data_IF_849979796265
#
_entry.id   IF_849979796265
#
_cell.length_a   1.000
_cell.length_b   1.000
_cell.length_c   1.000
_cell.angle_alpha   90.00
_cell.angle_beta   90.00
_cell.angle_gamma   90.00
#
_symmetry.space_group_name_H-M   'P 1'
#
loop_
_entity.id
_entity.type
_entity.pdbx_description
1 polymer ?
#
# COMPACT_ATOMS: atom_id res chain seq x y z
N UNK A 1 10.43 45.13 19.75
CA UNK A 1 9.72 44.79 18.90
C UNK A 1 10.63 43.91 18.13
N UNK A 2 10.81 43.24 18.42
CA UNK A 2 12.14 42.18 17.42
C UNK A 2 11.23 41.33 17.19
N UNK A 3 11.37 41.59 15.65
CA UNK A 3 10.57 40.35 14.71
C UNK A 3 11.78 39.68 14.46
N UNK A 4 11.77 38.86 15.09
CA UNK A 4 12.20 37.14 14.35
C UNK A 4 11.87 36.62 13.07
N UNK A 5 12.85 36.14 12.33
CA UNK A 5 11.74 35.66 10.99
C UNK A 5 11.59 34.50 11.20
N UNK A 6 10.23 34.51 10.73
CA UNK A 6 9.66 33.44 10.65
C UNK A 6 10.06 31.88 9.74
N UNK A 7 11.27 31.45 10.24
CA UNK A 7 11.56 30.11 9.54
C UNK A 7 10.24 29.81 8.99
N UNK A 8 10.42 29.40 7.81
CA UNK A 8 9.19 28.32 7.41
C UNK A 8 9.69 26.77 7.49
N UNK A 9 9.24 26.60 8.74
CA UNK A 9 8.95 25.55 9.01
C UNK A 9 8.15 24.95 8.10
N UNK A 10 8.49 24.23 7.24
CA UNK A 10 7.12 23.02 6.44
C UNK A 10 7.00 21.76 7.15
N UNK A 11 6.20 22.42 8.65
CA UNK A 11 5.46 21.93 9.06
C UNK A 11 5.45 19.84 9.63
N UNK A 12 6.10 19.21 9.04
CA UNK A 12 6.36 17.98 8.97
C UNK A 12 7.84 17.56 8.79
N UNK A 13 8.05 16.58 9.89
CA UNK A 13 9.18 15.68 10.07
C UNK A 13 9.67 14.99 9.34
N UNK A 14 10.81 14.20 9.92
CA UNK A 14 11.78 13.39 8.73
C UNK A 14 10.47 11.93 9.07
N UNK A 15 9.55 11.95 10.12
CA UNK A 15 8.75 10.54 9.88
C UNK A 15 7.73 10.72 9.45
N UNK A 16 7.37 11.83 9.04
CA UNK A 16 5.93 12.02 8.06
C UNK A 16 6.87 11.61 7.04
N UNK A 17 7.61 12.50 6.34
CA UNK A 17 8.63 12.14 4.76
C UNK A 17 8.82 10.81 4.79
N UNK A 18 8.81 10.12 5.73
CA UNK A 18 9.44 8.48 5.44
C UNK A 18 7.93 7.70 5.60
N UNK A 19 6.91 7.88 6.46
CA UNK A 19 5.35 7.39 6.20
C UNK A 19 4.50 7.67 4.75
N UNK A 20 5.21 9.09 4.39
CA UNK A 20 4.72 9.29 3.23
C UNK A 20 5.10 8.19 2.11
N UNK A 21 6.42 8.57 2.34
CA UNK A 21 7.55 7.03 1.15
C UNK A 21 6.99 6.12 1.09
N UNK A 22 6.63 5.14 2.37
CA UNK A 22 5.99 4.12 2.61
C UNK A 22 4.63 4.22 1.71
N UNK A 23 3.82 5.07 2.06
CA UNK A 23 2.24 4.89 1.82
C UNK A 23 2.65 5.33 0.19
N UNK A 24 3.43 6.30 -0.63
CA UNK A 24 3.70 5.92 -2.18
C UNK A 24 3.65 4.42 -2.85
N UNK A 25 4.94 3.66 -1.72
CA UNK A 25 5.13 2.38 -2.43
C UNK A 25 4.00 1.35 -2.14
N UNK A 26 2.88 2.14 -1.03
CA UNK A 26 1.68 0.87 -0.82
C UNK A 26 0.79 1.35 -2.14
N UNK A 27 0.46 2.44 -2.44
CA UNK A 27 -0.35 3.20 -3.15
C UNK A 27 0.03 2.85 -4.96
N UNK A 28 1.23 2.46 -5.05
CA UNK A 28 1.68 2.24 -6.48
C UNK A 28 1.46 0.74 -6.31
N UNK A 29 1.65 -0.11 -5.64
CA UNK A 29 1.65 -1.70 -5.54
C UNK A 29 0.11 -1.83 -6.16
N UNK A 30 -0.77 -1.33 -5.03
CA UNK A 30 -2.44 -1.36 -5.03
C UNK A 30 -2.40 -1.03 -6.81
N UNK A 31 -2.16 0.24 -7.06
CA UNK A 31 -2.89 0.96 -8.36
C UNK A 31 -2.35 -0.31 -9.47
N UNK A 32 -1.01 -0.43 -9.43
CA UNK A 32 -0.49 -1.49 -10.63
C UNK A 32 -1.45 -2.94 -10.46
N UNK A 33 -1.19 -3.12 -9.61
CA UNK A 33 -1.95 -4.83 -9.25
C UNK A 33 -3.07 -4.93 -9.71
N UNK A 34 -3.77 -3.89 -9.22
CA UNK A 34 -5.59 -4.23 -9.52
C UNK A 34 -5.38 -3.62 -10.93
N UNK A 35 -4.84 -3.11 -11.86
CA UNK A 35 -4.56 -2.66 -13.10
C UNK A 35 -4.28 -3.64 -13.97
N UNK A 36 -3.13 -4.40 -13.76
CA UNK A 36 -2.89 -5.63 -14.28
C UNK A 36 -3.06 -6.91 -14.05
N UNK A 37 -3.87 -7.09 -12.93
CA UNK A 37 -4.32 -8.73 -12.83
C UNK A 37 -5.20 -9.60 -13.34
N UNK A 38 -6.16 -8.18 -13.43
CA UNK A 38 -6.87 -9.00 -14.70
C UNK A 38 -6.60 -10.13 -15.85
N UNK A 39 -5.64 -8.96 -16.77
CA UNK A 39 -4.74 -9.47 -18.01
C UNK A 39 -3.76 -10.61 -17.47
N UNK A 40 -3.52 -10.21 -16.40
CA UNK A 40 -2.53 -12.02 -15.54
C UNK A 40 -3.24 -13.50 -15.65
N UNK A 41 -4.67 -12.89 -14.98
CA UNK A 41 -5.34 -14.25 -15.04
C UNK A 41 -5.69 -14.69 -15.79
N UNK A 42 -6.10 -13.67 -17.05
CA UNK A 42 -6.76 -14.44 -18.30
C UNK A 42 -5.41 -14.73 -19.09
N UNK A 43 -4.33 -14.51 -18.84
CA UNK A 43 -3.02 -14.87 -19.72
C UNK A 43 -2.86 -15.99 -19.34
N UNK A 44 -3.38 -16.59 -18.06
CA UNK A 44 -3.55 -17.99 -17.15
C UNK A 44 -4.95 -18.78 -17.92
N UNK A 45 -5.46 -18.71 -18.73
CA UNK A 45 -7.06 -19.28 -19.06
C UNK A 45 -8.02 -18.66 -18.04
N UNK A 46 -7.91 -17.85 -17.15
CA UNK A 46 -8.93 -17.56 -16.41
C UNK A 46 -9.80 -17.00 -16.86
N UNK A 47 -11.48 -17.68 -17.08
CA UNK A 47 -12.41 -16.65 -17.42
C UNK A 47 -12.36 -15.70 -17.18
N UNK A 48 -13.13 -14.31 -17.97
CA UNK A 48 -13.45 -13.37 -17.39
C UNK A 48 -14.48 -13.24 -16.19
N UNK A 49 -15.67 -14.29 -16.13
CA UNK A 49 -16.27 -14.59 -14.88
C UNK A 49 -15.85 -15.00 -13.63
N UNK A 50 -14.49 -15.75 -13.64
CA UNK A 50 -14.00 -16.05 -12.54
C UNK A 50 -13.26 -14.85 -12.26
N UNK A 51 -12.31 -14.08 -13.00
CA UNK A 51 -12.25 -12.50 -12.71
C UNK A 51 -12.73 -12.08 -11.99
N UNK A 52 -13.96 -11.39 -12.82
CA UNK A 52 -14.82 -10.92 -12.09
C UNK A 52 -15.38 -11.51 -10.58
N UNK A 53 -15.22 -12.51 -10.56
CA UNK A 53 -15.56 -13.22 -8.90
C UNK A 53 -14.53 -13.06 -8.21
N UNK A 54 -13.06 -13.30 -8.30
CA UNK A 54 -12.20 -13.11 -7.88
C UNK A 54 -11.65 -11.49 -7.38
N UNK A 55 -12.34 -10.68 -8.74
CA UNK A 55 -12.27 -9.07 -7.82
C UNK A 55 -13.29 -8.83 -7.07
N UNK A 56 -14.42 -9.45 -6.97
CA UNK A 56 -15.27 -9.24 -5.99
C UNK A 56 -15.15 -9.60 -4.59
N UNK A 57 -14.75 -10.97 -4.18
CA UNK A 57 -13.51 -11.50 -3.04
C UNK A 57 -12.40 -10.99 -2.36
N UNK A 58 -11.66 -10.13 -3.36
CA UNK A 58 -11.19 -9.39 -3.35
C UNK A 58 -11.21 -7.94 -2.45
N UNK A 59 -12.50 -6.73 -3.35
CA UNK A 59 -12.86 -6.48 -3.22
C UNK A 59 -13.23 -6.58 -1.44
N UNK A 60 -14.59 -7.41 -1.27
CA UNK A 60 -15.34 -8.16 -0.31
C UNK A 60 -13.71 -7.95 1.30
N UNK A 61 -12.86 -8.73 0.53
CA UNK A 61 -11.78 -9.38 1.71
C UNK A 61 -11.13 -7.70 2.11
N UNK A 62 -10.94 -6.51 1.13
CA UNK A 62 -10.86 -5.12 1.47
C UNK A 62 -11.50 -4.80 2.37
N UNK A 63 -12.71 -4.64 2.09
CA UNK A 63 -13.66 -3.93 3.12
C UNK A 63 -12.72 -4.38 4.49
N UNK A 64 -13.63 -5.99 4.38
CA UNK A 64 -13.16 -6.91 5.95
C UNK A 64 -11.89 -6.13 6.30
N UNK A 65 -10.65 -6.23 5.95
CA UNK A 65 -9.32 -6.01 5.64
C UNK A 65 -9.24 -3.91 6.58
N UNK A 66 -9.95 -2.84 6.04
CA UNK A 66 -10.01 -1.72 6.48
C UNK A 66 -10.56 -1.75 7.76
N UNK A 67 -11.92 -2.75 8.25
CA UNK A 67 -12.21 -2.13 9.57
C UNK A 67 -11.10 -3.57 10.71
N UNK A 68 -10.99 -4.15 9.84
CA UNK A 68 -10.28 -5.38 11.10
C UNK A 68 -8.86 -4.70 11.57
N UNK A 69 -8.35 -4.22 10.20
CA UNK A 69 -6.89 -3.71 10.01
C UNK A 69 -6.64 -2.51 11.52
N UNK A 70 -7.54 -1.55 11.93
CA UNK A 70 -7.88 -1.03 12.59
C UNK A 70 -7.44 -1.04 14.25
N UNK A 71 -8.24 -2.55 14.48
CA UNK A 71 -8.26 -3.16 15.33
C UNK A 71 -7.19 -4.04 15.67
N UNK A 72 -6.90 -4.64 14.30
CA UNK A 72 -5.50 -5.16 14.70
C UNK A 72 -4.22 -4.41 14.89
N UNK A 73 -4.23 -3.06 14.54
CA UNK A 73 -3.10 -1.49 14.74
C UNK A 73 -3.40 -1.14 16.54
N UNK A 74 -4.49 -1.35 17.06
CA UNK A 74 -4.69 -1.54 18.50
C UNK A 74 -3.80 -2.74 19.62
N UNK A 75 -3.72 -4.14 18.65
CA UNK A 75 -3.20 -4.89 19.45
C UNK A 75 -1.86 -4.94 18.89
N UNK A 76 -1.19 -4.77 17.28
CA UNK A 76 0.33 -5.00 17.30
C UNK A 76 0.77 -3.67 16.83
N UNK A 77 0.29 -2.44 17.17
CA UNK A 77 0.80 -1.37 16.33
C UNK A 77 0.64 -0.83 15.12
N UNK A 78 0.58 0.08 14.44
CA UNK A 78 0.91 0.80 12.77
C UNK A 78 1.54 -0.21 12.43
N UNK A 79 3.04 0.27 12.90
CA UNK A 79 4.36 -0.52 12.31
C UNK A 79 4.07 -1.92 12.10
N UNK A 80 3.34 -3.18 13.20
CA UNK A 80 3.45 -4.48 12.94
C UNK A 80 2.54 -4.66 12.31
N UNK A 81 1.25 -4.16 12.01
CA UNK A 81 0.05 -4.27 11.01
C UNK A 81 1.06 -4.23 9.44
N UNK A 82 1.84 -3.16 9.07
CA UNK A 82 2.54 -2.91 7.62
C UNK A 82 3.43 -3.93 7.74
N UNK A 83 3.73 -4.47 8.49
CA UNK A 83 4.62 -5.34 8.16
C UNK A 83 3.90 -6.66 7.53
N UNK A 84 2.79 -7.06 8.64
CA UNK A 84 2.14 -8.22 8.68
C UNK A 84 1.51 -8.46 6.88
N UNK A 85 0.48 -7.13 6.52
CA UNK A 85 0.10 -7.10 5.34
C UNK A 85 0.82 -6.35 3.84
N UNK A 86 1.85 -6.07 3.97
CA UNK A 86 2.66 -5.83 2.88
C UNK A 86 3.80 -6.90 2.72
N UNK A 87 4.00 -7.79 3.53
CA UNK A 87 4.30 -9.41 3.32
C UNK A 87 3.19 -10.48 2.91
N UNK A 88 2.26 -10.45 3.33
CA UNK A 88 0.47 -10.39 2.69
C UNK A 88 0.44 -10.35 1.31
N UNK A 89 0.52 -9.35 1.15
CA UNK A 89 0.42 -8.40 0.06
C UNK A 89 1.09 -9.12 -1.35
N UNK A 90 2.37 -8.90 -0.78
CA UNK A 90 3.51 -9.55 -1.96
C UNK A 90 3.53 -11.09 -1.95
N UNK A 91 3.30 -12.13 -1.24
CA UNK A 91 2.81 -12.91 -1.30
C UNK A 91 1.59 -14.32 -1.46
N UNK A 92 0.30 -12.80 -1.41
CA UNK A 92 -0.76 -13.25 -2.54
C UNK A 92 -0.71 -12.59 -3.84
N UNK A 93 0.33 -11.77 -3.79
CA UNK A 93 0.42 -11.37 -4.86
C UNK A 93 1.14 -12.44 -6.01
N UNK A 94 2.47 -13.14 -5.71
CA UNK A 94 2.81 -13.93 -6.46
C UNK A 94 2.17 -15.41 -6.53
N UNK A 95 1.32 -15.23 -5.35
CA UNK A 95 0.56 -16.78 -5.16
C UNK A 95 -1.02 -16.74 -6.16
N UNK A 96 -1.35 -15.64 -6.29
CA UNK A 96 -2.29 -15.68 -7.53
C UNK A 96 -1.42 -15.62 -9.33
N UNK A 97 -0.43 -15.18 -9.56
CA UNK A 97 0.70 -15.05 -10.60
C UNK A 97 1.26 -16.39 -10.78
N UNK A 98 1.56 -17.09 -9.60
CA UNK A 98 2.35 -18.44 -10.45
C UNK A 98 1.69 -19.87 -9.35
N UNK A 99 0.91 -19.15 -8.67
CA UNK A 99 0.44 -20.79 -7.70
C UNK A 99 -0.66 -21.39 -8.33
N UNK A 100 -1.17 -22.38 -7.41
CA UNK A 100 -2.39 -23.44 -8.25
C UNK A 100 -3.84 -22.48 -8.11
N UNK A 101 -4.33 -22.46 -9.26
CA UNK A 101 -5.74 -22.26 -9.19
C UNK A 101 -6.27 -22.80 -7.96
N UNK A 102 -6.34 -23.59 -7.56
CA UNK A 102 -7.24 -23.41 -6.87
C UNK A 102 -7.24 -22.95 -4.76
N UNK A 103 -6.01 -22.21 -5.24
CA UNK A 103 -5.74 -20.89 -4.22
C UNK A 103 -5.80 -19.95 -4.62
N UNK A 104 -6.49 -19.99 -5.82
CA UNK A 104 -6.84 -18.30 -6.51
C UNK A 104 -7.71 -17.32 -5.60
N UNK A 105 -9.08 -18.52 -4.75
CA UNK A 105 -10.05 -17.94 -4.07
C UNK A 105 -9.60 -17.18 -2.98
N UNK A 106 -8.65 -18.18 -1.89
CA UNK A 106 -7.93 -17.51 -0.64
C UNK A 106 -7.24 -16.23 -0.93
N UNK A 107 -6.26 -16.50 -1.94
CA UNK A 107 -5.36 -15.82 -2.15
C UNK A 107 -5.80 -14.35 -2.67
N UNK A 108 -6.76 -14.35 -3.41
CA UNK A 108 -7.55 -13.06 -4.20
C UNK A 108 -8.31 -12.54 -2.33
N UNK A 109 -8.95 -13.46 -1.43
CA UNK A 109 -9.56 -12.84 0.02
C UNK A 109 -8.38 -12.01 0.81
N UNK A 110 -6.98 -12.66 0.74
CA UNK A 110 -5.68 -12.38 1.55
C UNK A 110 -5.32 -10.94 1.03
N UNK A 111 -5.09 -11.19 -0.87
CA UNK A 111 -4.56 -10.08 -1.21
C UNK A 111 -5.65 -8.86 -0.58
N UNK A 112 -6.86 -8.71 -1.22
CA UNK A 112 -7.53 -7.76 -1.33
C UNK A 112 -7.94 -7.17 0.37
N UNK A 113 -7.78 -8.24 1.21
CA UNK A 113 -7.16 -7.73 2.58
C UNK A 113 -6.08 -6.68 2.81
N UNK A 114 -5.34 -7.41 2.73
CA UNK A 114 -3.73 -6.77 3.40
C UNK A 114 -3.77 -5.65 2.08
N UNK A 115 -4.10 -5.74 1.03
CA UNK A 115 -3.49 -4.47 0.10
C UNK A 115 -4.78 -3.11 0.72
N UNK A 116 -6.25 -3.77 1.12
CA UNK A 116 -6.60 -2.14 1.94
C UNK A 116 -6.24 -1.77 3.05
N UNK A 117 -6.22 -2.85 3.70
CA UNK A 117 -6.14 -2.77 5.11
C UNK A 117 -5.13 -1.81 5.54
N UNK A 118 -4.17 -2.10 4.98
CA UNK A 118 -2.79 -1.80 5.05
C UNK A 118 -2.48 -0.08 5.13
N UNK A 119 -3.37 0.21 4.04
CA UNK A 119 -3.67 2.08 3.96
C UNK A 119 -4.44 2.07 4.88
N UNK A 120 -5.45 1.67 5.17
CA UNK A 120 -6.13 2.60 6.47
C UNK A 120 -4.92 2.83 7.73
N UNK A 121 -3.91 2.11 8.14
CA UNK A 121 -3.16 1.63 8.94
C UNK A 121 -2.03 2.82 8.67
N UNK A 122 -1.78 3.49 7.88
CA UNK A 122 -0.87 4.16 7.31
C UNK A 122 -1.72 5.19 7.34
N UNK A 123 -3.04 5.67 6.73
CA UNK A 123 -3.81 6.79 7.23
C UNK A 123 -3.80 7.45 8.40
N UNK A 124 -3.72 6.61 9.59
CA UNK A 124 -4.35 6.48 10.60
C UNK A 124 -3.36 7.19 11.31
N UNK A 125 -2.00 6.01 11.12
CA UNK A 125 -0.44 6.95 11.29
C UNK A 125 -0.26 7.85 10.79
N UNK A 126 -0.34 8.48 9.62
CA UNK A 126 -0.30 9.70 9.26
C UNK A 126 -0.95 11.06 9.95
N UNK A 127 -1.79 10.65 10.86
CA UNK A 127 -2.98 11.35 11.56
C UNK A 127 -2.30 12.17 12.60
N UNK A 128 -1.54 10.85 13.23
CA UNK A 128 -0.66 11.27 14.51
C UNK A 128 0.25 12.11 14.15
N UNK A 129 0.77 11.95 13.34
CA UNK A 129 2.42 12.93 13.04
C UNK A 129 1.90 14.53 12.32
N UNK A 130 0.67 14.99 11.85
CA UNK A 130 0.25 15.94 11.63
C UNK A 130 -0.56 17.13 13.02
N UNK A 131 0.23 18.12 13.12
CA UNK A 131 -0.41 18.77 13.82
C UNK A 131 -1.83 18.89 13.86
N UNK A 132 -2.77 19.30 15.15
CA UNK A 132 -3.96 20.07 14.56
C UNK A 132 -4.61 20.41 13.78
N UNK A 133 -3.74 22.12 13.62
CA UNK A 133 -4.46 22.94 12.97
C UNK A 133 -3.38 22.70 11.25
N UNK A 134 -2.95 21.51 11.15
CA UNK A 134 -2.14 21.49 10.05
C UNK A 134 -2.76 20.41 9.60
N UNK A 135 -3.73 19.45 9.96
CA UNK A 135 -4.23 17.97 9.57
C UNK A 135 -4.76 18.43 7.92
N UNK A 136 -5.66 19.16 7.07
CA UNK A 136 -5.94 19.33 6.13
C UNK A 136 -4.90 19.26 5.34
N UNK A 137 -3.66 20.53 5.30
CA UNK A 137 -2.51 20.53 4.29
C UNK A 137 -1.70 19.37 4.58
N UNK A 138 -1.14 18.67 5.96
CA UNK A 138 -0.70 17.06 6.01
C UNK A 138 -1.37 16.53 5.07
N UNK A 139 -2.94 15.89 5.40
CA UNK A 139 -3.76 14.84 4.30
C UNK A 139 -3.34 15.25 2.95
N UNK A 140 -3.82 16.57 2.77
CA UNK A 140 -3.58 17.03 1.25
C UNK A 140 -2.17 16.67 0.45
N UNK A 141 -1.18 16.88 1.40
CA UNK A 141 0.12 16.82 0.94
C UNK A 141 -0.05 14.65 0.60
N UNK A 142 0.13 14.75 1.71
CA UNK A 142 0.02 13.10 1.64
C UNK A 142 -0.73 12.15 0.62
N UNK A 143 -1.89 12.59 0.84
CA UNK A 143 -2.91 11.79 -0.37
C UNK A 143 -2.61 12.54 -1.95
N UNK A 144 -2.12 13.70 -2.30
CA UNK A 144 -1.45 13.91 -3.28
C UNK A 144 0.12 13.44 -3.84
N UNK A 145 0.53 13.18 -2.75
CA UNK A 145 1.99 12.56 -3.15
C UNK A 145 1.43 10.95 -3.39
N UNK A 146 0.56 10.37 -2.89
CA UNK A 146 0.34 8.76 -2.88
C UNK A 146 -0.19 8.44 -4.24
N UNK A 147 -1.47 9.68 -4.60
CA UNK A 147 -2.29 9.28 -6.32
C UNK A 147 -1.17 9.49 -7.14
N UNK A 148 0.05 10.78 -7.67
CA UNK A 148 0.82 10.76 -8.36
C UNK A 148 1.62 9.60 -8.33
N UNK A 149 2.38 9.16 -7.24
CA UNK A 149 2.97 7.98 -6.80
C UNK A 149 2.40 6.43 -7.90
N UNK A 150 0.98 6.57 -7.60
CA UNK A 150 0.50 5.34 -7.85
C UNK A 150 -0.01 5.49 -9.65
N UNK A 151 0.22 6.74 -10.07
CA UNK A 151 -0.37 7.06 -11.51
C UNK A 151 1.34 6.70 -11.99
N UNK A 152 2.02 7.43 -11.76
CA UNK A 152 3.17 7.24 -12.01
C UNK A 152 3.86 5.99 -12.33
N UNK A 153 3.88 5.13 -11.30
CA UNK A 153 3.80 3.93 -11.03
C UNK A 153 2.93 3.14 -12.29
N UNK A 154 2.04 2.95 -11.82
CA UNK A 154 1.36 2.29 -13.18
C UNK A 154 1.42 2.44 -14.82
N UNK A 155 2.18 3.71 -14.88
CA UNK A 155 2.43 4.17 -16.41
C UNK A 155 3.97 3.57 -16.46
N UNK A 156 4.77 3.16 -15.67
CA UNK A 156 6.07 3.07 -15.47
C UNK A 156 5.74 1.03 -15.37
N UNK A 157 4.98 0.39 -14.82
CA UNK A 157 5.10 -0.92 -15.08
C UNK A 157 3.86 -1.14 -15.62
N UNK A 158 3.40 -0.68 -16.57
CA UNK A 158 2.79 -0.95 -18.05
C UNK A 158 4.14 -0.78 -19.24
N UNK A 159 5.14 0.36 -19.28
CA UNK A 159 6.20 -0.02 -19.99
C UNK A 159 6.99 -1.29 -19.62
N UNK A 160 7.01 -1.62 -18.00
CA UNK A 160 7.78 -2.64 -18.14
C UNK A 160 6.83 -4.45 -18.73
N UNK A 161 5.26 -4.37 -17.95
CA UNK A 161 4.52 -5.41 -19.22
C UNK A 161 4.87 -5.37 -20.45
N UNK A 162 4.74 -3.77 -21.31
CA UNK A 162 4.84 -4.21 -22.54
C UNK A 162 6.29 -4.73 -23.47
N UNK A 163 7.64 -4.38 -22.29
CA UNK A 163 9.05 -5.08 -22.57
C UNK A 163 9.07 -6.33 -21.96
N UNK A 164 9.04 -6.90 -20.36
CA UNK A 164 9.19 -7.79 -20.61
C UNK A 164 8.03 -8.98 -19.77
N UNK A 165 6.81 -8.63 -20.22
CA UNK A 165 5.68 -9.24 -20.27
C UNK A 165 5.43 -9.08 -19.01
N UNK A 166 3.67 -9.46 -18.55
CA UNK A 166 3.09 -9.24 -17.45
C UNK A 166 3.92 -9.97 -15.44
N UNK A 167 4.61 -11.57 -16.00
CA UNK A 167 4.76 -12.14 -14.57
C UNK A 167 5.90 -11.57 -14.63
N UNK A 168 6.96 -10.71 -15.42
CA UNK A 168 7.99 -10.15 -14.66
C UNK A 168 7.77 -9.00 -13.85
N UNK A 169 6.48 -7.56 -14.49
CA UNK A 169 6.11 -6.96 -14.07
C UNK A 169 5.79 -7.16 -12.46
N UNK A 170 4.82 -8.67 -12.38
CA UNK A 170 4.61 -9.08 -11.27
C UNK A 170 4.97 -9.15 -9.83
N UNK A 171 6.51 -9.78 -10.35
CA UNK A 171 7.43 -9.80 -9.22
C UNK A 171 8.02 -8.85 -9.14
N UNK A 172 8.47 -8.14 -9.92
CA UNK A 172 9.03 -6.65 -9.51
C UNK A 172 7.92 -5.76 -8.85
N UNK A 173 6.56 -5.96 -9.12
CA UNK A 173 5.81 -5.31 -7.80
C UNK A 173 5.60 -5.93 -6.71
N UNK A 174 6.00 -7.19 -6.61
CA UNK A 174 6.31 -7.93 -5.43
C UNK A 174 7.38 -7.52 -4.42
N UNK A 175 8.26 -6.99 -5.39
CA UNK A 175 9.88 -7.33 -4.65
C UNK A 175 9.55 -6.02 -4.39
N UNK A 176 9.10 -4.77 -5.08
CA UNK A 176 9.27 -3.12 -4.45
C UNK A 176 7.99 -3.46 -3.30
N UNK A 177 7.02 -3.85 -3.33
CA UNK A 177 6.24 -4.13 -1.94
C UNK A 177 6.59 -4.56 -0.99
N UNK A 178 7.79 -5.49 -1.00
CA UNK A 178 8.70 -6.43 0.15
C UNK A 178 9.66 -5.28 0.80
N UNK A 179 9.54 -4.04 -0.57
CA UNK A 179 10.50 -3.04 -0.15
C UNK A 179 10.65 -2.14 1.44
N UNK A 180 8.86 -1.82 1.38
CA UNK A 180 8.62 -1.57 2.10
C UNK A 180 8.73 -1.90 3.77
N UNK A 181 8.76 -3.22 3.72
CA UNK A 181 9.01 -3.84 5.29
C UNK A 181 10.40 -3.09 5.73
N UNK A 182 11.31 -3.08 5.38
CA UNK A 182 12.26 -2.73 5.55
C UNK A 182 12.67 -1.06 5.69
N UNK A 183 11.90 -0.26 4.82
CA UNK A 183 11.63 0.52 5.02
C UNK A 183 10.73 1.29 6.00
N UNK A 184 10.01 1.12 6.87
CA UNK A 184 9.31 1.05 7.66
C UNK A 184 9.63 0.95 9.05
N UNK A 185 10.61 -0.19 9.18
CA UNK A 185 11.12 -0.45 10.10
C UNK A 185 11.96 0.51 11.58
N UNK A 186 12.44 1.58 10.43
CA UNK A 186 13.07 3.18 11.32
C UNK A 186 11.81 3.83 11.92
N UNK A 187 10.29 3.79 11.33
CA UNK A 187 9.89 4.31 12.04
C UNK A 187 8.95 3.73 13.04
N UNK A 188 9.51 2.90 13.70
CA UNK A 188 9.24 2.75 14.98
C UNK A 188 9.36 3.13 15.81
N UNK A 189 10.60 3.39 15.95
CA UNK A 189 12.03 4.85 16.72
C UNK A 189 10.77 5.81 16.83
N UNK A 190 10.61 6.21 15.50
CA UNK A 190 10.05 7.85 15.25
C UNK A 190 8.85 8.09 15.90
N UNK A 191 8.08 6.99 15.34
CA UNK A 191 6.69 6.83 16.58
C UNK A 191 6.57 6.94 17.60
N UNK A 192 7.53 6.24 18.51
CA UNK A 192 7.52 5.72 19.54
C UNK A 192 8.23 7.18 20.72
N UNK A 193 8.82 7.80 19.98
CA UNK A 193 9.52 9.22 20.49
C UNK A 193 8.83 10.34 20.67
N UNK A 194 7.42 10.25 20.16
CA UNK A 194 6.86 11.25 19.87
C UNK A 194 5.44 11.51 20.62
N UNK A 195 5.20 10.07 21.39
CA UNK A 195 4.12 9.89 22.41
C UNK A 195 4.67 9.56 23.65
#
# INVERSE_FOLDING_TARGET
RDSQPATRDSGLGPAYGLLTAVGMLDASTRAAALTFLPFALEGRGVSPAEVGLLFTVLFGGGAAGKFLCGALGDRFGSLGVVLITETATALALLGLVWGPPAAALVLAIVFGFALNGTSSVLYAAVAGLIPEGKRGQGYGLYYTAIDIAAAAATLAYGLVADSLGLDWTFALIAAVTLTIVPLALPLRRRLAATS
#
